data_IF_512537269809
#
_entry.id   IF_512537269809
#
_cell.length_a   1.000
_cell.length_b   1.000
_cell.length_c   1.000
_cell.angle_alpha   90.00
_cell.angle_beta   90.00
_cell.angle_gamma   90.00
#
_symmetry.space_group_name_H-M   'P 1'
#
loop_
_entity.id
_entity.type
_entity.pdbx_description
1 polymer ?
#
# COMPACT_ATOMS: atom_id res chain seq x y z
N UNK A 1 2.44 17.77 13.31
CA UNK A 1 2.84 16.49 12.32
C UNK A 1 1.62 15.61 13.18
N UNK A 2 0.90 14.95 12.06
CA UNK A 2 0.02 13.72 12.80
C UNK A 2 -0.02 11.96 12.44
N UNK A 3 -0.45 11.40 13.07
CA UNK A 3 0.28 9.70 12.50
C UNK A 3 -0.84 9.05 12.23
N UNK A 4 -1.09 8.27 11.54
CA UNK A 4 -2.17 7.25 11.04
C UNK A 4 -1.63 5.71 11.05
N UNK A 5 -2.76 5.04 11.76
CA UNK A 5 -2.49 3.76 12.25
C UNK A 5 -4.14 2.79 11.81
N UNK A 6 -3.72 2.20 11.18
CA UNK A 6 -5.15 1.02 10.88
C UNK A 6 -4.67 0.00 10.48
N UNK A 7 -5.67 -1.33 10.60
CA UNK A 7 -5.27 -2.72 9.98
C UNK A 7 -6.74 -2.65 9.24
N UNK A 8 -6.11 -3.32 7.75
CA UNK A 8 -6.97 -3.81 7.16
C UNK A 8 -7.14 -5.25 6.92
N UNK A 9 -8.04 -5.64 6.64
CA UNK A 9 -8.42 -7.60 6.45
C UNK A 9 -8.14 -7.31 4.49
N UNK A 10 -7.17 -8.19 3.82
CA UNK A 10 -7.17 -8.17 2.90
C UNK A 10 -7.24 -9.94 2.17
N UNK A 11 -8.35 -10.42 1.53
CA UNK A 11 -8.72 -11.36 1.14
C UNK A 11 -7.44 -11.95 0.72
N UNK A 12 -6.46 -12.39 0.77
CA UNK A 12 -5.23 -12.95 -0.32
C UNK A 12 -3.82 -13.35 0.65
N UNK A 13 -3.47 -14.08 0.72
CA UNK A 13 -2.02 -14.50 1.91
C UNK A 13 -1.10 -13.74 1.57
N UNK A 14 -0.63 -13.32 2.97
CA UNK A 14 0.63 -11.98 3.00
C UNK A 14 1.72 -11.87 1.88
N UNK A 15 2.15 -13.05 1.02
CA UNK A 15 2.84 -13.03 0.36
C UNK A 15 2.16 -12.74 -1.06
N UNK A 16 0.92 -12.99 -1.55
CA UNK A 16 0.47 -12.21 -2.29
C UNK A 16 0.18 -10.95 -2.68
N UNK A 17 -0.36 -10.23 -1.13
CA UNK A 17 -0.64 -9.30 -0.75
C UNK A 17 0.89 -8.05 -0.85
N UNK A 18 1.84 -8.58 -0.68
CA UNK A 18 3.24 -8.02 -0.90
C UNK A 18 3.60 -8.43 -2.22
N UNK A 19 3.57 -8.95 -3.14
CA UNK A 19 3.37 -8.80 -4.19
C UNK A 19 2.40 -7.99 -5.30
N UNK A 20 1.62 -7.56 -5.08
CA UNK A 20 0.71 -6.66 -5.16
C UNK A 20 1.27 -4.81 -4.68
N UNK A 21 2.02 -4.98 -3.85
CA UNK A 21 2.47 -3.86 -3.03
C UNK A 21 3.82 -3.11 -3.99
N UNK A 22 4.86 -4.50 -4.52
CA UNK A 22 5.76 -4.12 -4.51
C UNK A 22 6.50 -4.34 -6.60
N UNK A 23 5.08 -5.16 -7.29
CA UNK A 23 5.82 -5.37 -8.52
C UNK A 23 4.99 -4.52 -9.45
N UNK A 24 5.72 -3.49 -9.71
CA UNK A 24 5.06 -2.55 -10.67
C UNK A 24 3.65 -2.83 -11.51
N UNK A 25 3.68 -3.70 -12.41
CA UNK A 25 2.52 -4.68 -13.25
C UNK A 25 1.34 -4.47 -12.65
N UNK A 26 1.69 -5.75 -11.26
CA UNK A 26 0.39 -5.62 -10.42
C UNK A 26 -0.50 -4.57 -9.77
N UNK A 27 0.61 -3.43 -9.84
CA UNK A 27 0.45 -2.17 -8.98
C UNK A 27 -0.75 -1.40 -10.03
N UNK A 28 -0.41 -1.49 -11.47
CA UNK A 28 -1.26 -0.88 -12.17
C UNK A 28 -2.30 -1.70 -12.35
N UNK A 29 -2.43 -3.00 -12.09
CA UNK A 29 -3.22 -4.12 -12.63
C UNK A 29 -4.69 -3.62 -11.22
N UNK A 30 -4.32 -2.88 -10.33
CA UNK A 30 -5.00 -3.15 -8.83
C UNK A 30 -5.39 -1.35 -8.93
N UNK A 31 -4.68 -0.48 -8.93
CA UNK A 31 -4.79 0.79 -9.26
C UNK A 31 -5.30 1.31 -10.25
N UNK A 32 -4.87 0.75 -11.62
CA UNK A 32 -6.18 1.04 -12.53
C UNK A 32 -5.05 2.43 -13.49
N UNK A 33 -3.92 2.58 -12.63
CA UNK A 33 -2.92 3.57 -13.05
C UNK A 33 -1.97 3.37 -13.40
N UNK A 34 -0.59 4.24 -13.86
CA UNK A 34 0.70 3.71 -13.99
C UNK A 34 1.41 4.48 -12.70
N UNK A 35 2.24 3.20 -12.70
CA UNK A 35 3.09 2.93 -11.14
C UNK A 35 4.92 2.56 -11.49
N UNK A 36 5.50 2.76 -10.68
CA UNK A 36 6.91 2.64 -11.17
C UNK A 36 7.20 2.05 -10.07
N UNK A 37 7.78 1.00 -9.31
CA UNK A 37 8.69 0.15 -8.30
C UNK A 37 9.29 -0.61 -8.20
N UNK A 38 10.13 -1.03 -7.42
CA UNK A 38 11.30 -1.90 -7.81
C UNK A 38 11.26 -1.96 -5.52
N UNK A 39 11.19 -3.28 -5.67
CA UNK A 39 11.37 -4.04 -4.40
C UNK A 39 12.79 -4.02 -4.05
N UNK A 40 13.12 -2.74 -3.99
CA UNK A 40 14.89 -2.51 -3.38
C UNK A 40 15.17 -1.71 -2.63
N UNK A 41 15.90 -1.35 -1.66
CA UNK A 41 15.98 0.22 -0.59
C UNK A 41 16.95 1.08 -2.09
N UNK A 42 16.05 2.47 -1.24
CA UNK A 42 16.93 3.72 -1.52
C UNK A 42 16.61 3.48 -3.46
N UNK A 43 15.46 3.26 -4.03
CA UNK A 43 15.12 3.34 -5.10
C UNK A 43 13.66 4.19 -4.76
N UNK A 44 13.29 4.73 -5.93
CA UNK A 44 12.03 5.64 -5.87
C UNK A 44 10.82 5.34 -6.26
N UNK A 45 9.64 5.84 -5.73
CA UNK A 45 8.52 4.98 -6.62
C UNK A 45 7.44 6.11 -6.85
N UNK A 46 6.62 5.87 -7.70
CA UNK A 46 5.76 6.32 -7.98
C UNK A 46 3.95 5.37 -8.18
N UNK A 47 3.20 5.90 -7.67
CA UNK A 47 1.61 5.27 -7.76
C UNK A 47 0.89 6.29 -8.35
N UNK A 48 -0.54 5.73 -8.86
CA UNK A 48 -1.69 6.58 -9.54
C UNK A 48 -1.11 7.89 -10.27
N UNK A 49 -0.30 6.96 -11.49
CA UNK A 49 0.44 8.33 -12.03
C UNK A 49 0.58 9.72 -11.67
N UNK A 50 2.18 9.15 -10.35
CA UNK A 50 2.51 10.15 -9.77
C UNK A 50 1.32 11.05 -8.91
N UNK A 51 0.66 10.45 -8.50
CA UNK A 51 -0.30 10.99 -7.18
C UNK A 51 0.37 11.00 -6.25
N UNK A 52 0.98 9.58 -5.49
CA UNK A 52 2.01 8.74 -4.33
C UNK A 52 3.22 9.23 -4.76
N UNK A 53 4.21 9.59 -4.37
CA UNK A 53 5.53 9.63 -4.91
C UNK A 53 6.34 9.32 -3.58
N UNK A 54 7.63 8.76 -3.73
CA UNK A 54 8.63 9.00 -2.29
C UNK A 54 9.47 7.99 -3.17
N UNK A 55 10.10 7.13 -1.46
CA UNK A 55 11.13 6.22 -2.06
C UNK A 55 11.12 5.37 -1.18
N UNK A 56 11.51 4.12 -1.50
CA UNK A 56 11.74 2.83 -0.90
C UNK A 56 12.72 2.86 0.36
N UNK A 57 12.62 2.21 1.78
CA UNK A 57 13.58 2.39 2.77
C UNK A 57 13.95 1.21 2.61
N UNK A 58 13.30 -0.06 3.20
CA UNK A 58 13.31 -1.34 3.73
C UNK A 58 12.35 -2.22 3.22
N UNK A 59 12.63 -3.58 2.69
CA UNK A 59 11.52 -4.43 2.25
C UNK A 59 12.24 -5.55 3.24
N UNK A 60 11.35 -6.50 3.71
CA UNK A 60 11.45 -7.61 4.09
C UNK A 60 10.10 -8.46 3.50
N UNK A 61 10.38 -9.48 2.35
CA UNK A 61 10.19 -10.15 2.02
C UNK A 61 8.79 -10.93 2.62
N UNK A 62 7.41 -10.53 1.90
CA UNK A 62 6.19 -11.15 2.41
C UNK A 62 5.56 -10.67 3.93
N UNK A 63 6.70 -9.68 4.53
CA UNK A 63 6.00 -8.83 5.85
C UNK A 63 6.09 -7.78 5.87
N UNK A 64 7.49 -7.24 5.15
CA UNK A 64 7.19 -5.31 5.72
C UNK A 64 7.76 -5.10 4.45
N UNK A 65 7.26 -3.79 4.40
CA UNK A 65 7.36 -2.41 3.82
C UNK A 65 7.34 -1.18 4.33
N UNK A 66 8.90 -0.48 4.51
CA UNK A 66 8.73 0.80 4.92
C UNK A 66 9.41 1.97 3.45
N UNK A 67 8.27 3.17 3.31
CA UNK A 67 8.51 4.09 2.30
C UNK A 67 8.65 5.36 2.83
N UNK A 68 9.28 6.22 2.48
CA UNK A 68 9.12 7.46 2.52
C UNK A 68 8.39 7.99 1.44
N UNK A 69 7.20 9.08 2.03
CA UNK A 69 6.13 9.98 1.09
C UNK A 69 6.66 11.10 0.88
N UNK A 70 6.72 12.02 -0.49
CA UNK A 70 6.87 12.87 -0.08
C UNK A 70 5.81 13.91 -0.42
N UNK A 71 6.02 15.27 0.29
CA UNK A 71 4.53 16.38 0.47
C UNK A 71 4.83 17.11 0.36
N UNK A 72 6.17 17.59 -0.50
CA UNK A 72 7.06 18.81 -1.05
C UNK A 72 7.82 19.47 -0.01
N UNK A 73 7.63 20.64 0.61
CA UNK A 73 8.83 20.95 1.43
C UNK A 73 7.94 20.74 2.94
N UNK A 74 8.38 19.91 3.69
CA UNK A 74 7.80 19.56 4.84
C UNK A 74 9.21 19.35 5.84
N UNK A 75 9.14 19.65 6.65
CA UNK A 75 10.61 20.07 7.67
C UNK A 75 11.00 18.13 8.30
N UNK A 76 9.94 17.19 8.45
CA UNK A 76 10.44 15.94 8.87
C UNK A 76 9.65 15.09 7.52
N UNK A 77 11.02 13.89 7.50
CA UNK A 77 9.90 12.87 6.55
C UNK A 77 8.51 12.33 7.02
N UNK A 78 7.50 11.76 5.90
CA UNK A 78 6.52 11.21 6.66
C UNK A 78 7.12 9.54 6.10
N UNK A 79 6.99 8.90 7.29
CA UNK A 79 6.89 7.71 6.72
C UNK A 79 6.36 6.19 7.23
N UNK A 80 6.17 5.68 6.33
CA UNK A 80 4.82 4.57 5.86
C UNK A 80 5.80 3.51 6.17
N UNK A 81 4.81 2.38 7.37
CA UNK A 81 5.72 1.05 7.37
C UNK A 81 4.18 0.37 7.08
N UNK A 82 4.37 -0.47 6.60
CA UNK A 82 2.68 -1.61 5.65
C UNK A 82 3.49 -2.86 6.34
N UNK A 83 2.82 -3.79 7.44
CA UNK A 83 3.38 -5.25 7.96
C UNK A 83 2.24 -6.10 7.61
N UNK A 84 2.54 -6.97 7.08
CA UNK A 84 1.82 -8.27 6.59
C UNK A 84 1.40 -9.41 7.79
N UNK A 85 0.20 -9.47 8.10
CA UNK A 85 0.27 -10.45 9.64
C UNK A 85 -0.77 -11.49 8.51
N UNK A 86 -0.58 -12.94 8.80
CA UNK A 86 -1.58 -14.26 8.84
C UNK A 86 -2.72 -13.75 9.06
N UNK A 87 -3.57 -14.17 8.66
CA UNK A 87 -4.93 -13.80 9.28
C UNK A 87 -6.09 -14.84 8.70
N UNK A 88 -6.88 -15.61 9.04
CA UNK A 88 -7.69 -16.47 8.58
C UNK A 88 -8.13 -16.17 7.61
N UNK A 89 -8.54 -15.25 7.38
CA UNK A 89 -9.50 -14.75 6.20
C UNK A 89 -8.14 -13.97 4.96
N UNK A 90 -6.80 -14.50 4.94
CA UNK A 90 -5.99 -14.07 4.51
C UNK A 90 -4.85 -12.89 5.14
N UNK A 91 -4.92 -11.85 4.66
CA UNK A 91 -3.77 -10.70 5.62
C UNK A 91 -4.68 -9.96 6.18
N UNK A 92 -3.84 -9.64 7.52
CA UNK A 92 -4.05 -8.66 8.08
C UNK A 92 -3.26 -7.54 7.68
N UNK A 93 -3.20 -6.23 6.86
CA UNK A 93 -2.12 -5.06 6.39
C UNK A 93 -2.58 -4.59 7.47
N UNK A 94 -1.07 -3.98 8.17
CA UNK A 94 -0.95 -2.79 9.48
C UNK A 94 -0.49 -1.81 8.60
N UNK A 95 -0.83 -0.57 8.57
CA UNK A 95 -0.75 0.42 7.96
C UNK A 95 -0.43 1.25 8.97
N UNK A 96 1.11 2.12 8.90
CA UNK A 96 1.47 3.16 10.16
C UNK A 96 1.96 4.25 9.07
N UNK A 97 1.57 5.27 9.22
CA UNK A 97 2.51 7.08 8.85
C UNK A 97 2.65 8.03 9.85
N UNK A 98 3.49 7.82 9.76
CA UNK A 98 4.19 9.02 10.95
C UNK A 98 4.62 10.52 9.88
N UNK A 99 4.54 11.85 10.78
CA UNK A 99 4.76 12.80 10.04
C UNK A 99 4.08 13.44 9.15
N UNK A 100 2.76 13.18 9.38
CA UNK A 100 1.93 13.57 8.03
C UNK A 100 1.41 14.72 8.28
N UNK A 101 1.62 15.84 7.24
CA UNK A 101 1.24 17.35 7.56
C UNK A 101 -0.73 17.25 7.71
N UNK A 102 -0.52 18.07 8.66
CA UNK A 102 -1.91 18.42 9.40
C UNK A 102 -2.99 18.55 8.42
N UNK A 103 -2.34 19.28 7.78
CA UNK A 103 -3.42 19.95 5.81
C UNK A 103 -3.60 18.40 5.29
N UNK A 104 -3.11 17.78 4.92
CA UNK A 104 -2.67 16.37 4.15
C UNK A 104 -3.66 15.55 5.33
N UNK A 105 -4.06 15.25 6.22
CA UNK A 105 -4.64 14.20 7.24
C UNK A 105 -5.37 13.35 6.60
N UNK A 106 -6.40 14.08 6.54
CA UNK A 106 -8.00 13.60 5.84
C UNK A 106 -7.74 13.01 4.88
N UNK A 107 -7.36 13.82 3.59
CA UNK A 107 -6.96 12.82 2.95
C UNK A 107 -6.03 11.34 2.59
N UNK A 108 -4.47 11.72 3.21
CA UNK A 108 -4.88 10.39 3.48
C UNK A 108 -5.16 9.40 4.01
N UNK A 109 -5.69 9.73 5.27
CA UNK A 109 -6.25 8.67 6.53
C UNK A 109 -7.37 8.28 5.26
N UNK A 110 -8.33 9.10 4.40
CA UNK A 110 -9.48 8.87 3.81
C UNK A 110 -8.94 7.84 2.58
N UNK A 111 -7.43 8.49 1.83
CA UNK A 111 -7.07 7.54 0.75
C UNK A 111 -6.69 6.13 1.11
N UNK A 112 -6.41 5.75 2.65
CA UNK A 112 -5.64 4.39 2.77
C UNK A 112 -6.53 3.56 2.53
N UNK A 113 -8.26 3.48 3.32
CA UNK A 113 -9.38 3.23 3.51
C UNK A 113 -10.40 3.01 2.36
N UNK A 114 -10.19 4.00 1.27
CA UNK A 114 -10.97 4.28 0.12
C UNK A 114 -10.53 3.92 -0.92
N UNK A 115 -9.56 4.07 -1.07
CA UNK A 115 -8.25 3.95 -2.69
C UNK A 115 -7.11 2.58 -2.25
N UNK A 116 -6.41 2.54 -1.74
CA UNK A 116 -5.38 1.69 -1.00
C UNK A 116 -6.48 0.55 -0.84
N UNK A 117 -6.59 0.47 0.20
CA UNK A 117 -7.46 -0.84 0.95
C UNK A 117 -8.62 -1.02 0.28
N UNK A 118 -9.28 -0.58 0.18
CA UNK A 118 -10.11 -0.62 -0.99
C UNK A 118 -10.02 -1.63 -2.16
N UNK A 119 -9.34 -0.58 -2.99
CA UNK A 119 -8.28 -1.55 -4.18
C UNK A 119 -7.52 -2.86 -3.96
N UNK A 120 -7.16 -2.55 -3.23
CA UNK A 120 -6.79 -4.27 -2.82
C UNK A 120 -7.34 -5.31 -2.33
N UNK A 121 -8.23 -5.31 -1.86
CA UNK A 121 -9.16 -5.88 -1.35
C UNK A 121 -10.24 -6.32 -2.37
N UNK A 122 -10.75 -5.51 -3.66
CA UNK A 122 -11.86 -5.70 -4.16
C UNK A 122 -10.85 -5.80 -5.57
N UNK A 123 -9.54 -5.97 -5.48
CA UNK A 123 -8.79 -6.55 -6.77
C UNK A 123 -8.62 -8.32 -6.02
N UNK A 124 -8.63 -8.47 -5.30
CA UNK A 124 -8.97 -10.17 -4.90
C UNK A 124 -10.36 -10.49 -4.64
N UNK A 125 -11.17 -9.89 -4.29
CA UNK A 125 -12.74 -10.35 -4.16
C UNK A 125 -13.17 -10.42 -5.92
N UNK A 126 -12.68 -10.13 -6.97
CA UNK A 126 -12.82 -9.90 -8.03
C UNK A 126 -12.15 -10.71 -8.95
N UNK A 127 -10.89 -11.69 -8.18
CA UNK A 127 -9.81 -12.71 -8.93
C UNK A 127 -11.07 -13.92 -9.77
N UNK A 128 -10.43 -13.62 -11.16
CA UNK A 128 -11.28 -14.62 -11.68
C UNK A 128 -11.61 -16.44 -11.40
N UNK A 129 -10.07 -16.36 -10.74
CA UNK A 129 -10.03 -18.22 -9.88
C UNK A 129 -11.36 -17.97 -9.12
N UNK A 130 -11.46 -17.04 -8.44
CA UNK A 130 -12.15 -17.14 -7.21
C UNK A 130 -13.90 -16.65 -8.31
N UNK A 131 -14.38 -15.88 -9.05
CA UNK A 131 -15.19 -15.72 -9.59
C UNK A 131 -15.96 -17.01 -10.34
N UNK A 132 -14.52 -17.82 -10.48
CA UNK A 132 -15.10 -18.99 -11.45
C UNK A 132 -15.37 -20.09 -10.95
N UNK A 133 -15.49 -19.86 -9.38
CA UNK A 133 -15.69 -20.93 -8.24
C UNK A 133 -17.22 -21.19 -7.95
N UNK A 134 -18.03 -20.00 -8.29
CA UNK A 134 -19.57 -20.11 -8.45
C UNK A 134 -20.15 -20.35 -9.42
N UNK A 135 -19.35 -20.26 -10.61
CA UNK A 135 -20.16 -20.95 -11.73
C UNK A 135 -20.63 -22.44 -11.89
#
# INVERSE_FOLDING_TARGET
MKEFKKYYIIPAPPEDVYKALTVAITLELWTGEKAEMKAEPDTEFSLWDDSIVGRNLEFEEGKKIVQQWYFGDQPEASIVTIKLHEHPQGTSMEVRQTNIPDVDYEDIAEGWTHSYAAGLIEFYEDDPAEGNSES
#
